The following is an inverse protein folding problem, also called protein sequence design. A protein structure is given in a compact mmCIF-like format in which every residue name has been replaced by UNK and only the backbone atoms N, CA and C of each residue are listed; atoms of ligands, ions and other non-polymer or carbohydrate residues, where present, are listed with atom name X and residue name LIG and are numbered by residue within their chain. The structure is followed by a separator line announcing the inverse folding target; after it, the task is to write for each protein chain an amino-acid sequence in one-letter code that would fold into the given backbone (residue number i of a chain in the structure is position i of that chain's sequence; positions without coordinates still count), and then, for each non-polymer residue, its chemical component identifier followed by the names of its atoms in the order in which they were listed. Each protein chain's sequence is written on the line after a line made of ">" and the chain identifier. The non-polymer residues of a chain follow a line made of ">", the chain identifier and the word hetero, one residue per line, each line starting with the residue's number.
data_IF_898259474621
#
_entry.id   IF_898259474621
#
_cell.length_a   1.000
_cell.length_b   1.000
_cell.length_c   1.000
_cell.angle_alpha   90.00
_cell.angle_beta   90.00
_cell.angle_gamma   90.00
#
_symmetry.space_group_name_H-M   'P 1'
#
loop_
_entity.id
_entity.type
_entity.pdbx_description
1 polymer ?
#
# COMPACT_ATOMS: atom_id res chain seq x y z
N UNK A 1 -3.34 11.46 -23.30
CA UNK A 1 -3.19 10.47 -23.45
C UNK A 1 -1.75 9.60 -22.63
N UNK A 2 -1.36 8.56 -22.05
CA UNK A 2 -0.18 8.15 -21.12
C UNK A 2 0.02 7.17 -22.18
N UNK A 3 1.31 7.10 -22.50
CA UNK A 3 2.18 6.06 -23.65
C UNK A 3 2.21 5.32 -23.00
N UNK A 4 1.98 3.83 -24.05
CA UNK A 4 2.09 2.36 -23.68
C UNK A 4 2.65 1.61 -22.56
N UNK A 5 3.85 2.27 -23.09
CA UNK A 5 5.25 2.22 -21.97
C UNK A 5 4.77 2.62 -20.48
N UNK A 6 4.65 3.66 -20.55
CA UNK A 6 4.55 4.18 -19.30
C UNK A 6 3.63 3.42 -18.43
N UNK A 7 2.02 3.42 -19.39
CA UNK A 7 1.52 2.41 -18.57
C UNK A 7 1.79 1.02 -17.72
N UNK A 8 2.82 0.42 -18.85
CA UNK A 8 3.16 -1.23 -18.05
C UNK A 8 4.30 -0.66 -17.61
N UNK A 9 5.13 0.21 -17.18
CA UNK A 9 5.97 0.63 -16.13
C UNK A 9 4.97 0.76 -14.79
N UNK A 10 4.19 1.72 -14.77
CA UNK A 10 3.26 2.06 -13.70
C UNK A 10 2.75 0.63 -13.08
N UNK A 11 2.32 0.02 -14.34
CA UNK A 11 1.95 -1.42 -13.63
C UNK A 11 2.65 -2.50 -12.94
N UNK A 12 4.01 -2.55 -13.60
CA UNK A 12 4.68 -3.17 -13.18
C UNK A 12 5.24 -3.13 -11.55
N UNK A 13 5.32 -1.64 -11.29
CA UNK A 13 5.64 -1.07 -10.20
C UNK A 13 4.34 -1.02 -8.70
N UNK A 14 3.53 -1.33 -9.63
CA UNK A 14 2.19 -1.03 -9.04
C UNK A 14 1.75 -2.67 -8.45
N UNK A 15 1.90 -3.70 -8.98
CA UNK A 15 2.00 -4.84 -8.71
C UNK A 15 3.06 -5.32 -7.45
N UNK A 16 4.47 -5.13 -8.16
CA UNK A 16 5.45 -5.44 -7.04
C UNK A 16 5.09 -4.89 -5.15
N UNK A 17 4.39 -2.96 -5.55
CA UNK A 17 4.14 -2.67 -4.35
C UNK A 17 3.08 -3.02 -3.97
N UNK A 18 2.29 -3.89 -4.10
CA UNK A 18 1.03 -4.36 -3.73
C UNK A 18 1.90 -5.85 -3.29
N UNK A 19 2.49 -6.88 -3.69
CA UNK A 19 2.74 -7.93 -3.60
C UNK A 19 3.75 -8.18 -2.27
N UNK A 20 4.33 -6.79 -1.90
CA UNK A 20 5.08 -6.48 -0.55
C UNK A 20 4.54 -6.12 0.08
N UNK A 21 3.37 -5.29 -0.15
CA UNK A 21 2.64 -5.03 1.07
C UNK A 21 1.70 -5.57 1.35
N UNK A 22 1.34 -6.72 0.68
CA UNK A 22 0.54 -7.77 1.33
C UNK A 22 0.90 -8.87 2.26
N UNK A 23 2.46 -9.32 2.34
CA UNK A 23 3.31 -9.73 3.01
C UNK A 23 3.11 -9.32 4.85
N UNK A 24 2.33 -7.94 4.53
CA UNK A 24 2.91 -7.69 5.94
C UNK A 24 1.59 -6.59 6.19
N UNK A 25 0.58 -6.69 6.12
CA UNK A 25 -0.48 -5.72 5.79
C UNK A 25 -1.11 -6.35 7.01
N UNK A 26 -1.38 -7.34 7.08
CA UNK A 26 -2.52 -7.82 8.28
C UNK A 26 -1.89 -7.51 9.63
N UNK A 27 -0.19 -7.70 9.73
CA UNK A 27 0.63 -7.10 10.69
C UNK A 27 0.05 -6.42 11.49
N UNK A 28 0.42 -4.96 10.07
CA UNK A 28 0.68 -3.87 10.42
C UNK A 28 -1.24 -3.57 10.40
N UNK A 29 -1.82 -4.16 10.48
CA UNK A 29 -3.19 -3.43 10.63
C UNK A 29 -3.78 -4.06 12.41
N UNK A 30 -3.14 -5.51 12.76
CA UNK A 30 -3.54 -5.72 14.04
C UNK A 30 -2.87 -4.69 15.00
N UNK A 31 -1.25 -4.47 14.67
CA UNK A 31 -0.83 -3.60 15.23
C UNK A 31 -1.38 -1.99 15.42
N UNK A 32 -2.09 -1.45 14.63
CA UNK A 32 -2.31 -0.60 14.55
C UNK A 32 -3.91 -0.75 15.39
N UNK A 33 -4.74 -1.46 15.42
CA UNK A 33 -5.88 -1.47 16.04
C UNK A 33 -5.22 -1.70 17.68
N UNK A 34 -4.51 -2.36 18.07
CA UNK A 34 -3.68 -2.70 18.88
C UNK A 34 -3.62 -1.42 20.25
N UNK A 35 -2.95 -0.58 19.31
CA UNK A 35 -2.46 0.74 19.82
C UNK A 35 -3.55 1.50 19.72
N UNK A 36 -4.29 1.69 18.85
CA UNK A 36 -5.51 2.88 19.05
C UNK A 36 -6.47 2.54 20.43
N UNK A 37 -7.01 1.01 20.49
CA UNK A 37 -6.90 0.53 21.57
C UNK A 37 -6.86 1.20 22.74
N UNK A 38 -5.36 0.97 23.25
CA UNK A 38 -4.54 0.92 24.24
C UNK A 38 -4.66 2.23 24.34
N UNK A 39 -4.57 3.08 23.39
CA UNK A 39 -4.35 4.86 23.29
C UNK A 39 -6.44 5.12 23.83
N UNK A 40 -7.36 4.65 23.27
CA UNK A 40 -9.05 5.20 23.58
C UNK A 40 -8.80 4.60 25.81
N UNK A 41 -8.12 3.37 25.77
CA UNK A 41 -8.34 3.20 27.24
C UNK A 41 -7.81 3.95 27.93
N UNK A 42 -6.37 4.09 27.57
CA UNK A 42 -5.55 4.93 28.34
C UNK A 42 -5.87 6.47 28.79
N UNK A 43 -6.96 6.86 27.72
CA UNK A 43 -7.55 8.10 27.43
C UNK A 43 -8.86 8.32 28.53
N UNK A 44 -9.44 7.00 28.35
CA UNK A 44 -10.92 6.98 29.13
C UNK A 44 -10.47 6.52 30.58
N UNK A 45 -9.14 5.95 30.57
CA UNK A 45 -8.47 6.06 32.50
C UNK A 45 -8.02 7.39 33.32
N UNK A 46 -7.23 7.79 32.40
CA UNK A 46 -6.65 9.38 32.81
C UNK A 46 -8.47 10.42 32.99
N UNK A 47 -8.66 10.05 32.01
CA UNK A 47 -10.11 10.86 32.48
C UNK A 47 -11.06 10.76 33.93
N UNK A 48 -11.13 9.25 33.62
CA UNK A 48 -11.82 9.03 35.32
C UNK A 48 -10.93 9.32 36.25
N UNK A 49 -9.90 9.58 36.01
CA UNK A 49 -9.00 9.91 37.20
C UNK A 49 -8.73 11.42 37.39
N UNK A 50 -9.12 11.63 36.75
CA UNK A 50 -9.16 13.04 36.66
C UNK A 50 -10.88 14.25 36.98
N UNK A 51 -11.57 13.31 36.89
CA UNK A 51 -12.96 13.44 37.23
C UNK A 51 -13.01 13.35 38.73
N UNK A 52 -12.16 11.76 39.36
CA UNK A 52 -11.98 11.74 40.70
C UNK A 52 -11.74 12.45 41.28
N UNK A 53 -10.47 13.09 40.90
CA UNK A 53 -9.97 14.13 41.54
C UNK A 53 -10.32 15.56 41.36
N UNK A 54 -10.85 15.89 40.80
CA UNK A 54 -11.75 16.75 40.45
C UNK A 54 -12.86 16.49 41.49
N UNK A 55 -14.12 15.94 41.89
CA UNK A 55 -15.05 15.08 42.91
C UNK A 55 -14.50 15.58 44.05
N UNK A 56 -12.62 14.60 44.23
CA UNK A 56 -12.20 15.01 45.60
C UNK A 56 -12.41 16.52 46.29
N UNK A 57 -11.88 17.26 45.14
CA UNK A 57 -11.07 18.72 45.58
C UNK A 57 -12.22 19.56 45.71
N UNK A 58 -13.62 19.57 44.89
CA UNK A 58 -15.04 19.50 44.69
C UNK A 58 -15.69 19.69 46.27
N UNK A 59 -15.30 18.39 47.35
CA UNK A 59 -15.80 18.24 48.50
C UNK A 59 -15.21 18.74 49.42
N UNK A 60 -14.40 18.88 49.39
CA UNK A 60 -12.96 19.68 49.86
C UNK A 60 -13.48 21.46 50.35
N UNK A 61 -13.74 21.87 49.07
CA UNK A 61 -13.94 23.69 48.93
C UNK A 61 -15.54 23.80 49.29
N UNK A 62 -15.63 24.79 50.33
CA UNK A 62 -16.79 25.65 50.57
C UNK A 62 -17.39 26.97 50.28
N UNK A 63 -16.28 27.24 49.24
CA UNK A 63 -16.77 28.55 48.73
C UNK A 63 -17.73 28.20 47.01
N UNK A 64 -19.02 28.97 46.93
CA UNK A 64 -19.34 29.01 46.28
C UNK A 64 -19.04 29.43 44.71
N UNK A 65 -17.67 30.45 44.73
CA UNK A 65 -17.03 30.66 43.43
C UNK A 65 -15.61 29.54 42.70
N UNK A 66 -15.34 28.58 43.94
CA UNK A 66 -14.72 27.59 43.52
C UNK A 66 -15.98 26.45 43.11
N UNK A 67 -16.52 26.42 43.41
CA UNK A 67 -17.93 25.33 42.62
C UNK A 67 -17.78 25.45 41.47
N UNK A 68 -18.29 26.72 41.38
CA UNK A 68 -18.85 26.94 39.55
C UNK A 68 -17.32 27.02 38.79
N UNK A 69 -15.98 26.89 39.54
CA UNK A 69 -14.72 26.82 38.44
C UNK A 69 -14.83 25.35 37.92
N UNK A 70 -14.78 24.41 39.40
CA UNK A 70 -15.10 23.04 39.42
C UNK A 70 -16.21 22.46 38.16
N UNK A 71 -17.17 22.78 37.85
CA UNK A 71 -18.46 23.09 37.15
C UNK A 71 -17.67 23.15 35.66
N UNK A 72 -16.68 24.43 35.51
CA UNK A 72 -16.76 24.51 34.60
C UNK A 72 -15.60 23.82 33.83
N UNK A 73 -14.71 23.08 35.12
CA UNK A 73 -13.37 22.39 35.07
C UNK A 73 -14.38 21.04 34.49
N UNK A 74 -15.00 20.54 34.80
CA UNK A 74 -16.06 19.27 34.83
C UNK A 74 -16.35 19.24 33.36
N UNK A 75 -17.01 20.29 32.93
CA UNK A 75 -17.34 20.41 31.61
C UNK A 75 -16.62 20.52 30.37
N UNK A 76 -15.63 21.34 30.77
CA UNK A 76 -14.14 21.66 29.89
C UNK A 76 -13.33 19.33 29.67
N UNK A 77 -13.32 18.88 30.29
CA UNK A 77 -12.76 17.27 30.50
C UNK A 77 -13.95 16.77 30.13
N UNK A 78 -15.22 16.91 29.97
CA UNK A 78 -16.16 15.95 28.85
C UNK A 78 -15.90 16.76 27.68
N UNK A 79 -15.99 18.00 27.08
CA UNK A 79 -15.82 18.04 25.78
C UNK A 79 -13.94 17.66 25.27
N UNK A 80 -13.48 17.64 25.81
CA UNK A 80 -12.15 17.34 25.50
C UNK A 80 -12.34 15.32 25.49
N UNK A 81 -12.99 15.07 26.13
CA UNK A 81 -13.25 13.32 26.32
C UNK A 81 -14.12 12.80 25.00
N UNK A 82 -15.46 13.75 24.78
CA UNK A 82 -15.91 13.22 23.31
C UNK A 82 -15.01 14.04 22.53
N UNK A 83 -14.04 15.06 22.25
CA UNK A 83 -13.71 15.74 20.88
C UNK A 83 -12.72 14.47 20.51
N UNK A 84 -11.98 14.28 21.87
CA UNK A 84 -11.07 13.40 21.83
C UNK A 84 -11.42 11.49 20.99
N UNK A 85 -12.48 10.99 21.22
CA UNK A 85 -13.19 9.86 20.95
C UNK A 85 -14.37 10.08 19.40
N UNK A 86 -14.50 11.62 18.83
CA UNK A 86 -14.51 12.08 17.70
C UNK A 86 -13.38 12.25 16.74
N UNK A 87 -12.27 11.98 17.50
CA UNK A 87 -11.08 12.15 16.62
C UNK A 87 -10.13 11.12 16.58
N UNK A 88 -10.32 10.52 16.95
CA UNK A 88 -10.16 8.82 16.73
C UNK A 88 -11.11 8.13 15.10
N UNK A 89 -12.08 8.50 15.65
CA UNK A 89 -13.47 7.70 14.74
C UNK A 89 -12.80 8.31 13.34
N UNK A 90 -12.62 9.91 13.36
CA UNK A 90 -12.91 10.46 12.22
C UNK A 90 -11.52 10.12 11.44
N UNK A 91 -11.22 10.03 12.20
CA UNK A 91 -9.35 9.90 11.57
C UNK A 91 -9.16 7.99 10.81
N UNK A 92 -9.56 7.31 11.36
CA UNK A 92 -10.66 6.10 11.15
C UNK A 92 -10.81 6.15 9.69
N UNK A 93 -12.15 6.60 9.52
CA UNK A 93 -12.54 6.97 8.24
C UNK A 93 -12.36 7.94 7.22
N UNK A 94 -11.11 8.93 8.30
CA UNK A 94 -10.55 9.28 6.86
C UNK A 94 -9.45 8.54 6.52
N UNK A 95 -8.73 7.61 6.96
CA UNK A 95 -7.92 6.40 6.55
C UNK A 95 -8.34 5.83 5.54
N UNK A 96 -9.53 5.23 5.74
CA UNK A 96 -10.44 4.43 4.82
C UNK A 96 -10.45 5.36 3.79
N UNK A 97 -11.04 6.12 3.36
CA UNK A 97 -11.59 6.97 2.49
C UNK A 97 -10.23 7.75 1.53
N UNK A 98 -9.08 7.45 1.85
CA UNK A 98 -7.69 7.90 1.54
C UNK A 98 -7.62 6.70 0.95
N UNK A 99 -7.11 5.40 1.59
CA UNK A 99 -7.17 4.06 1.09
C UNK A 99 -7.87 3.83 -0.30
N UNK A 100 -9.46 4.09 -0.27
CA UNK A 100 -10.18 3.60 -1.59
C UNK A 100 -9.76 4.43 -2.78
N UNK A 101 -9.66 5.93 -2.24
CA UNK A 101 -9.15 6.68 -3.29
C UNK A 101 -7.65 5.98 -4.38
N UNK A 102 -6.44 5.77 -3.58
CA UNK A 102 -5.54 5.39 -3.39
C UNK A 102 -5.77 3.90 -4.62
N UNK A 103 -6.54 3.13 -3.79
CA UNK A 103 -7.26 1.99 -4.54
C UNK A 103 -7.88 1.99 -6.00
N UNK A 104 -8.62 3.37 -6.11
CA UNK A 104 -9.41 3.08 -7.26
C UNK A 104 -8.80 4.09 -8.23
N UNK A 105 -7.42 4.59 -8.13
CA UNK A 105 -6.62 5.13 -9.12
C UNK A 105 -5.57 4.32 -9.90
N UNK A 106 -5.35 2.67 -7.93
CA UNK A 106 -4.76 1.89 -9.16
C UNK A 106 -5.09 0.98 -9.76
N UNK A 107 -6.63 0.86 -9.67
CA UNK A 107 -7.48 0.06 -10.87
C UNK A 107 -7.14 0.98 -12.27
N UNK A 108 -7.63 2.33 -12.11
CA UNK A 108 -7.73 2.78 -13.28
C UNK A 108 -6.28 2.11 -14.16
N UNK A 109 -5.13 2.11 -13.78
CA UNK A 109 -3.88 1.97 -14.30
C UNK A 109 -3.64 0.59 -14.94
N UNK A 110 -4.26 -0.55 -14.01
CA UNK A 110 -4.38 -1.98 -14.39
C UNK A 110 -5.89 -2.04 -15.32
N UNK A 111 -6.69 -1.12 -15.16
CA UNK A 111 -7.81 -1.21 -16.43
C UNK A 111 -6.99 -0.70 -17.43
N UNK A 112 -6.48 0.44 -17.61
CA UNK A 112 -6.02 0.90 -18.87
C UNK A 112 -4.71 -0.20 -19.69
N UNK A 113 -3.99 -1.11 -18.41
CA UNK A 113 -2.43 -2.07 -19.01
C UNK A 113 -3.51 -3.41 -19.47
N UNK A 114 -4.69 -3.34 -19.25
CA UNK A 114 -5.69 -4.82 -19.63
C UNK A 114 -6.16 -4.22 -21.04
N UNK A 115 -6.72 -3.03 -21.27
CA UNK A 115 -7.13 -2.30 -22.63
C UNK A 115 -6.38 -2.11 -23.61
N UNK A 116 -4.92 -2.04 -23.37
CA UNK A 116 -3.51 -1.63 -24.21
C UNK A 116 -3.06 -3.20 -24.55
N UNK A 117 -3.09 -4.35 -23.64
CA UNK A 117 -3.21 -5.52 -24.07
C UNK A 117 -4.11 -6.32 -25.40
N UNK A 118 -5.54 -5.82 -24.50
CA UNK A 118 -6.54 -6.05 -25.83
C UNK A 118 -6.13 -5.76 -27.29
N UNK A 119 -6.20 -4.14 -26.99
CA UNK A 119 -5.78 -3.61 -28.63
C UNK A 119 -4.53 -4.53 -29.17
N UNK A 120 -3.38 -4.72 -28.71
CA UNK A 120 -2.41 -4.94 -28.96
C UNK A 120 -2.49 -6.63 -29.65
N UNK A 121 -3.37 -7.86 -28.93
CA UNK A 121 -3.97 -8.87 -29.18
C UNK A 121 -4.79 -8.44 -30.35
N UNK A 122 -5.48 -7.52 -30.60
CA UNK A 122 -6.48 -7.54 -31.94
C UNK A 122 -6.00 -7.12 -33.15
N UNK A 123 -4.55 -6.16 -32.38
CA UNK A 123 -3.91 -5.72 -33.94
C UNK A 123 -3.11 -6.83 -34.14
N UNK A 124 -2.59 -7.64 -33.43
CA UNK A 124 -1.27 -8.74 -33.75
C UNK A 124 -2.75 -9.75 -34.49
N UNK A 125 -3.75 -10.31 -34.51
CA UNK A 125 -4.76 -10.96 -34.75
C UNK A 125 -4.64 -10.22 -36.42
N UNK A 126 -5.30 -9.07 -36.35
CA UNK A 126 -5.29 -8.53 -37.73
C UNK A 126 -4.35 -8.80 -38.69
N UNK A 127 -2.88 -8.12 -38.07
CA UNK A 127 -1.95 -8.28 -39.04
C UNK A 127 -1.44 -10.01 -39.48
N UNK A 128 -2.20 -10.84 -38.58
CA UNK A 128 -1.90 -12.46 -38.98
C UNK A 128 -2.98 -13.02 -39.75
N UNK A 129 -4.17 -12.28 -40.18
CA UNK A 129 -4.92 -12.69 -40.92
C UNK A 129 -4.67 -11.73 -42.37
N UNK A 130 -4.32 -10.27 -42.79
CA UNK A 130 -3.93 -10.09 -43.73
C UNK A 130 -2.57 -10.68 -44.19
N UNK A 131 -1.80 -11.31 -43.56
CA UNK A 131 -0.50 -11.94 -43.90
C UNK A 131 -0.89 -13.38 -44.35
N UNK A 132 -1.90 -13.84 -44.00
CA UNK A 132 -2.23 -15.04 -44.28
C UNK A 132 -3.19 -15.09 -45.47
N UNK A 133 -3.95 -13.96 -45.40
CA UNK A 133 -4.54 -13.61 -46.61
C UNK A 133 -3.56 -13.22 -48.18
N UNK A 134 -2.71 -12.47 -47.65
CA UNK A 134 -1.29 -12.08 -48.96
C UNK A 134 -0.80 -13.43 -49.41
N UNK A 135 -0.39 -14.41 -48.03
CA UNK A 135 -0.05 -15.59 -48.53
C UNK A 135 -0.50 -16.66 -49.59
N UNK A 136 -2.14 -16.31 -48.82
CA UNK A 136 -2.99 -17.92 -50.08
C UNK A 136 -3.27 -16.46 -51.73
N UNK A 137 -3.25 -15.70 -51.92
CA UNK A 137 -3.61 -14.38 -53.17
C UNK A 137 -2.77 -14.58 -53.66
N UNK A 138 -1.04 -14.43 -53.36
CA UNK A 138 0.20 -15.28 -54.13
C UNK A 138 0.34 -16.37 -54.34
N UNK A 139 -0.44 -17.13 -53.71
CA UNK A 139 -0.24 -18.62 -54.22
C UNK A 139 1.46 -19.17 -53.91
N UNK A 140 1.76 -18.65 -52.39
CA UNK A 140 2.96 -19.01 -52.31
C UNK A 140 2.82 -20.09 -51.37
N UNK A 141 3.44 -21.54 -51.99
CA UNK A 141 2.91 -22.53 -50.64
C UNK A 141 3.62 -22.48 -49.64
N UNK A 142 3.36 -22.79 -48.68
CA UNK A 142 4.06 -22.66 -47.13
C UNK A 142 5.01 -23.17 -46.64
N UNK A 143 5.06 -24.50 -47.61
CA UNK A 143 6.42 -25.36 -48.18
C UNK A 143 7.44 -24.63 -48.64
N UNK A 144 7.22 -23.34 -49.26
CA UNK A 144 8.90 -23.38 -49.91
C UNK A 144 9.72 -22.47 -48.65
N UNK A 145 8.14 -21.65 -47.69
CA UNK A 145 9.12 -20.97 -46.56
C UNK A 145 9.60 -22.10 -45.86
N UNK A 146 9.57 -22.56 -45.46
CA UNK A 146 10.39 -23.69 -44.43
C UNK A 146 11.43 -24.23 -45.32
N UNK A 147 11.73 -24.27 -46.40
CA UNK A 147 12.84 -24.94 -46.91
C UNK A 147 14.00 -23.73 -47.02
N UNK A 148 13.86 -22.50 -46.85
CA UNK A 148 14.65 -21.82 -46.99
C UNK A 148 15.22 -21.36 -45.60
N UNK A 149 14.89 -21.79 -44.93
CA UNK A 149 15.25 -21.99 -43.35
C UNK A 149 16.37 -23.07 -42.98
N UNK A 150 16.43 -24.16 -43.37
CA UNK A 150 17.44 -25.16 -43.34
C UNK A 150 18.91 -25.28 -44.01
N UNK A 151 19.04 -24.10 -44.64
CA UNK A 151 20.11 -23.57 -45.64
C UNK A 151 21.16 -23.16 -44.21
N UNK A 152 21.87 -23.88 -43.78
CA UNK A 152 23.41 -23.55 -42.73
C UNK A 152 24.17 -22.32 -43.50
N UNK A 153 23.64 -21.23 -42.66
CA UNK A 153 24.88 -20.38 -41.99
C UNK A 153 25.54 -20.48 -41.19
N UNK A 154 26.38 -21.20 -40.88
CA UNK A 154 27.42 -21.01 -40.12
C UNK A 154 28.56 -19.72 -39.99
N UNK A 155 28.13 -19.38 -38.91
CA UNK A 155 28.70 -17.85 -38.39
C UNK A 155 30.11 -18.41 -37.98
N UNK A 156 31.23 -17.75 -38.91
CA UNK A 156 32.50 -18.13 -38.40
C UNK A 156 32.55 -16.45 -37.47
N UNK A 157 32.82 -17.15 -35.86
CA UNK A 157 33.51 -16.45 -35.25
C UNK A 157 35.23 -15.85 -35.58
N UNK A 158 35.02 -14.45 -35.86
CA UNK A 158 36.29 -14.20 -35.88
C UNK A 158 37.07 -14.09 -34.42
N UNK A 159 37.90 -14.96 -34.06
CA UNK A 159 38.71 -14.42 -33.05
C UNK A 159 40.06 -13.59 -33.26
N UNK A 160 40.34 -12.22 -32.81
CA UNK A 160 40.82 -11.49 -32.95
C UNK A 160 41.77 -11.72 -32.13
N UNK A 161 43.24 -12.68 -31.94
CA UNK A 161 44.05 -12.53 -31.48
C UNK A 161 45.77 -11.48 -31.66
N UNK A 162 45.84 -10.77 -30.87
CA UNK A 162 46.70 -9.66 -30.69
C UNK A 162 47.98 -10.47 -30.47
N UNK A 163 49.12 -10.34 -31.22
CA UNK A 163 50.55 -9.97 -30.78
C UNK A 163 51.25 -10.85 -30.17
N UNK A 164 52.32 -10.94 -30.26
CA UNK A 164 53.81 -11.65 -30.08
C UNK A 164 54.46 -11.73 -28.90
N UNK A 165 55.62 -12.59 -28.93
CA UNK A 165 56.55 -12.76 -28.06
C UNK A 165 56.87 -14.44 -27.87
N UNK A 166 57.41 -15.14 -28.49
CA UNK A 166 59.08 -15.89 -28.43
C UNK A 166 59.65 -16.40 -26.70
N UNK A 167 60.05 -17.66 -26.43
CA UNK A 167 60.76 -18.00 -25.46
C UNK A 167 60.81 -18.17 -24.43
N UNK A 168 60.84 -19.81 -24.05
CA UNK A 168 61.80 -20.97 -23.47
C UNK A 168 61.33 -20.98 -21.94
N UNK A 169 61.42 -22.70 -21.54
CA UNK A 169 61.85 -23.40 -20.80
C UNK A 169 61.15 -23.58 -19.49
N UNK A 170 61.46 -24.97 -19.23
CA UNK A 170 61.36 -25.66 -18.15
C UNK A 170 60.51 -25.51 -17.20
N UNK A 171 59.94 -26.42 -16.03
CA UNK A 171 60.22 -28.03 -15.70
C UNK A 171 58.76 -28.36 -14.79
N UNK A 172 59.04 -29.73 -15.43
CA UNK A 172 58.08 -30.43 -13.99
C UNK A 172 58.78 -30.65 -13.15
N UNK A 173 58.01 -30.36 -11.69
CA UNK A 173 58.01 -31.63 -10.87
C UNK A 173 57.15 -31.01 -9.51
N UNK A 174 56.61 -31.80 -8.81
CA UNK A 174 55.47 -32.06 -7.65
C UNK A 174 55.67 -31.16 -6.21
N UNK A 175 54.68 -31.61 -5.25
CA UNK A 175 54.42 -31.89 -4.19
C UNK A 175 54.03 -30.52 -3.45
N UNK A 176 52.95 -30.22 -2.78
CA UNK A 176 52.59 -31.27 -1.62
C UNK A 176 52.32 -30.53 -0.25
N UNK A 177 50.85 -30.73 0.17
CA UNK A 177 50.84 -30.44 2.06
C UNK A 177 50.66 -28.51 2.88
N UNK A 178 49.54 -28.53 3.02
CA UNK A 178 49.26 -28.02 4.07
C UNK A 178 49.90 -26.57 4.54
N UNK A 179 48.94 -25.93 5.03
CA UNK A 179 48.89 -25.16 6.71
C UNK A 179 48.02 -23.81 6.47
N UNK A 180 46.92 -24.15 7.38
CA UNK A 180 46.39 -23.13 8.21
C UNK A 180 46.62 -21.65 8.12
N UNK A 181 45.24 -21.13 8.15
CA UNK A 181 45.02 -19.65 8.92
C UNK A 181 43.44 -19.12 8.41
N UNK A 182 42.35 -18.97 8.81
CA UNK A 182 42.33 -17.81 10.15
C UNK A 182 41.99 -16.40 9.93
N UNK A 183 40.63 -16.21 10.64
CA UNK A 183 40.06 -14.86 10.31
C UNK A 183 39.70 -14.11 8.99
N UNK A 184 38.35 -14.02 8.98
CA UNK A 184 37.31 -12.94 9.85
C UNK A 184 36.86 -12.43 9.15
N UNK A 185 35.42 -11.94 9.67
CA UNK A 185 34.21 -11.53 9.05
C UNK A 185 34.71 -9.89 8.94
N UNK A 186 34.00 -9.51 8.13
CA UNK A 186 34.16 -7.96 7.86
C UNK A 186 32.56 -7.39 7.36
N UNK A 187 31.61 -7.51 7.94
CA UNK A 187 30.32 -6.53 7.84
C UNK A 187 30.98 -4.80 7.34
N UNK A 188 30.12 -4.45 6.36
CA UNK A 188 30.26 -2.90 6.09
C UNK A 188 28.98 -1.97 6.10
N UNK A 189 29.01 -0.83 6.66
CA UNK A 189 27.82 -0.33 6.95
C UNK A 189 27.14 0.18 6.54
N UNK A 190 25.87 0.51 6.71
CA UNK A 190 24.72 1.88 6.74
C UNK A 190 25.30 3.05 6.12
N UNK A 191 25.05 3.84 5.03
CA UNK A 191 24.98 5.34 4.89
C UNK A 191 23.76 5.89 4.96
N UNK A 192 22.80 6.38 5.61
CA UNK A 192 22.66 7.81 5.62
C UNK A 192 21.93 8.15 4.32
N UNK A 193 20.58 8.91 5.25
CA UNK A 193 19.53 9.43 4.08
C UNK A 193 19.43 10.62 4.10
N UNK A 194 19.57 11.12 2.99
CA UNK A 194 18.89 12.50 1.99
C UNK A 194 18.29 12.29 0.71
N UNK A 195 16.69 12.44 0.91
CA UNK A 195 16.52 13.23 -0.30
C UNK A 195 14.36 13.90 0.27
N UNK A 196 15.47 15.69 0.30
CA UNK A 196 14.66 16.61 0.00
C UNK A 196 13.18 16.11 -0.16
N UNK A 197 12.36 17.14 0.66
CA UNK A 197 11.02 17.22 0.42
C UNK A 197 10.60 18.60 -0.10
N UNK A 198 10.07 18.56 -0.93
CA UNK A 198 9.68 20.17 -1.82
C UNK A 198 8.36 20.38 -2.41
N UNK A 199 7.36 21.00 -2.59
CA UNK A 199 6.14 21.28 -3.00
C UNK A 199 5.30 20.49 -2.78
N UNK A 200 4.04 20.96 -2.67
CA UNK A 200 3.11 22.68 -2.64
C UNK A 200 2.94 23.03 -1.61
N UNK A 201 2.62 24.13 -1.06
CA UNK A 201 1.50 24.50 -0.37
C UNK A 201 0.70 24.55 -1.17
N UNK A 202 -0.64 24.21 -0.85
CA UNK A 202 -2.25 24.87 -1.16
C UNK A 202 -2.57 25.64 -0.57
N UNK A 203 -3.27 26.77 -0.32
CA UNK A 203 -3.85 27.21 0.43
C UNK A 203 -5.30 27.07 0.07
N UNK A 204 -6.68 26.43 0.45
CA UNK A 204 -8.20 26.13 0.22
C UNK A 204 -8.41 26.45 1.60
N UNK A 205 -9.05 28.09 1.68
CA UNK A 205 -10.28 27.17 2.63
C UNK A 205 -11.25 26.75 2.66
N UNK A 206 -11.21 25.72 3.57
CA UNK A 206 -12.58 24.24 3.43
C UNK A 206 -13.57 24.02 4.52
N UNK A 207 -13.09 25.11 5.53
CA UNK A 207 -13.94 24.82 7.35
C UNK A 207 -15.03 24.41 7.12
N UNK A 208 -16.12 25.56 6.22
CA UNK A 208 -17.52 25.13 5.97
C UNK A 208 -17.50 24.03 5.61
N UNK A 209 -16.96 23.11 4.21
CA UNK A 209 -17.31 22.07 3.54
C UNK A 209 -17.57 21.01 4.93
N UNK A 210 -16.21 20.62 5.53
CA UNK A 210 -16.16 19.59 6.57
C UNK A 210 -17.23 19.68 7.81
N UNK A 211 -17.69 20.79 8.22
CA UNK A 211 -18.76 20.28 8.97
C UNK A 211 -20.01 19.94 8.39
N UNK A 212 -20.51 20.33 7.19
CA UNK A 212 -21.56 19.78 6.38
C UNK A 212 -21.70 18.53 5.95
N UNK A 213 -20.16 17.89 6.01
CA UNK A 213 -19.67 16.42 5.60
C UNK A 213 -20.26 15.54 7.23
N UNK A 214 -19.27 16.40 8.09
CA UNK A 214 -19.63 15.81 9.52
C UNK A 214 -20.96 15.89 9.86
N UNK A 215 -21.71 16.57 9.69
CA UNK A 215 -23.59 16.42 9.89
C UNK A 215 -24.02 15.39 9.21
N UNK A 216 -23.66 15.23 8.29
CA UNK A 216 -24.74 14.53 7.35
C UNK A 216 -24.09 13.13 7.84
N UNK A 217 -22.53 12.35 8.23
CA UNK A 217 -22.19 11.15 8.44
C UNK A 217 -23.04 10.99 10.13
N UNK A 218 -23.13 12.24 11.04
CA UNK A 218 -23.91 11.81 12.18
C UNK A 218 -25.48 11.02 11.78
N UNK A 219 -26.31 11.98 11.16
CA UNK A 219 -27.23 11.82 11.05
C UNK A 219 -27.45 10.26 10.03
N UNK A 220 -26.43 9.79 9.46
CA UNK A 220 -26.66 8.44 8.73
C UNK A 220 -26.10 7.04 9.73
N UNK A 221 -25.58 7.49 10.68
CA UNK A 221 -24.92 6.91 11.84
C UNK A 221 -26.15 6.50 12.80
N UNK A 222 -27.31 7.07 13.34
CA UNK A 222 -28.01 6.98 14.18
C UNK A 222 -29.13 6.25 13.18
N UNK A 223 -29.39 5.99 12.12
CA UNK A 223 -30.17 5.48 11.34
C UNK A 223 -29.88 4.16 10.84
N UNK A 224 -28.97 3.86 11.35
CA UNK A 224 -28.18 2.32 11.51
C UNK A 224 -28.17 1.58 12.79
N UNK A 225 -28.76 2.57 13.87
CA UNK A 225 -28.45 2.38 14.89
C UNK A 225 -29.68 2.36 15.67
N UNK A 226 -30.90 2.40 14.92
CA UNK A 226 -32.18 2.39 15.28
C UNK A 226 -32.70 1.03 14.25
N UNK A 227 -32.44 0.75 13.37
CA UNK A 227 -32.50 -0.44 12.27
C UNK A 227 -31.88 -1.73 13.06
N UNK A 228 -30.77 -1.54 13.85
CA UNK A 228 -30.52 -2.76 14.74
C UNK A 228 -31.46 -3.30 15.94
N UNK A 229 -32.26 -2.20 16.68
CA UNK A 229 -32.78 -2.36 17.69
C UNK A 229 -34.21 -2.83 17.33
N UNK A 230 -35.00 -2.63 16.15
CA UNK A 230 -36.09 -3.30 16.12
C UNK A 230 -36.13 -4.75 15.60
N UNK A 231 -34.96 -5.28 15.53
CA UNK A 231 -34.88 -6.68 14.71
C UNK A 231 -34.64 -7.36 15.92
N UNK A 232 -34.45 -7.33 17.40
CA UNK A 232 -34.50 -8.39 18.43
C UNK A 232 -35.58 -8.37 19.05
N UNK A 233 -36.93 -8.27 18.94
CA UNK A 233 -38.18 -8.23 19.86
C UNK A 233 -38.76 -9.26 19.40
N UNK A 234 -38.38 -9.99 18.20
CA UNK A 234 -39.51 -11.26 17.69
C UNK A 234 -39.44 -12.43 17.36
N UNK A 235 -38.25 -12.75 18.16
CA UNK A 235 -37.84 -14.88 18.54
C UNK A 235 -37.98 -14.90 20.36
N UNK A 236 -38.89 -14.78 21.16
CA UNK A 236 -39.55 -15.69 21.88
C UNK A 236 -40.58 -16.26 22.23
N UNK A 237 -40.88 -17.20 21.48
CA UNK A 237 -42.13 -17.97 21.87
C UNK A 237 -41.90 -19.47 21.84
N UNK A 238 -41.91 -20.24 23.15
CA UNK A 238 -41.97 -21.73 23.36
C UNK A 238 -43.65 -22.34 23.21
N UNK A 239 -43.83 -23.39 22.57
CA UNK A 239 -44.66 -24.10 22.94
C UNK A 239 -44.58 -25.11 23.92
N UNK A 240 -45.82 -24.86 24.63
CA UNK A 240 -46.09 -26.18 25.74
C UNK A 240 -46.37 -27.10 24.90
N UNK A 241 -46.44 -28.13 24.71
CA UNK A 241 -46.78 -30.04 25.50
C UNK A 241 -45.99 -30.87 25.30
#
# INVERSE_FOLDING_TARGET
>A
RIAEDDVEHKYTSLVLAFKTDKLTLTRRLELQNKLRDQAEINMTHEVETLRSSIQLLSTLCNDSEKSEMFDKIRHQIENVYKSTLRVSSTAELFGAVQQENRLSKAVDIILRHVENLKQAYEKEKTEHEETRKLLKENKIPIIASLKSANGKRRASIATVHQGQSSESSASSERRGSSSRRGSGLKKSPLTKNDSHSDMTKSNCSDGDSLNKISEQMVDGLLHLENLSNENVDSCTSHPNR
#
